data_IF_839369311905
#
_entry.id   IF_839369311905
#
_cell.length_a   1.000
_cell.length_b   1.000
_cell.length_c   1.000
_cell.angle_alpha   90.00
_cell.angle_beta   90.00
_cell.angle_gamma   90.00
#
_symmetry.space_group_name_H-M   'P 1'
#
loop_
_entity.id
_entity.type
_entity.pdbx_description
1 polymer ?
#
# COMPACT_ATOMS: atom_id res chain seq x y z
N UNK A 1 -7.16 -18.07 3.45
CA UNK A 1 -6.25 -17.46 2.87
C UNK A 1 -6.19 -15.93 3.65
N UNK A 2 -4.47 -15.56 3.88
CA UNK A 2 -4.50 -14.48 4.42
C UNK A 2 -4.31 -12.92 3.61
N UNK A 3 -4.99 -11.75 3.35
CA UNK A 3 -4.70 -11.21 2.76
C UNK A 3 -3.44 -9.84 3.24
N UNK A 4 -3.53 -9.97 4.82
CA UNK A 4 -3.20 -8.98 5.54
C UNK A 4 -3.33 -8.55 6.79
N UNK A 5 -2.91 -7.36 7.66
CA UNK A 5 -3.22 -7.88 8.78
C UNK A 5 -4.49 -5.81 9.17
N UNK A 6 -5.69 -6.06 9.92
CA UNK A 6 -6.08 -4.39 9.75
C UNK A 6 -5.79 -4.67 11.49
N UNK A 7 -5.32 -3.45 11.87
CA UNK A 7 -5.38 -3.40 13.64
C UNK A 7 -5.34 -1.72 13.11
N UNK A 8 -5.68 -1.13 15.06
CA UNK A 8 -6.48 -0.05 15.48
C UNK A 8 -5.20 0.61 15.82
N UNK A 9 -4.67 2.02 15.79
CA UNK A 9 -3.71 2.48 16.70
C UNK A 9 -4.03 4.06 16.92
N UNK A 10 -4.35 4.34 18.50
CA UNK A 10 -4.57 5.85 18.32
C UNK A 10 -5.87 6.38 17.45
N UNK A 11 -7.10 5.79 17.25
CA UNK A 11 -8.21 5.41 16.84
C UNK A 11 -8.02 5.60 15.35
N UNK A 12 -6.85 5.16 15.00
CA UNK A 12 -6.59 4.93 13.78
C UNK A 12 -6.49 3.53 13.11
N UNK A 13 -7.03 3.15 11.84
CA UNK A 13 -7.26 1.62 11.51
C UNK A 13 -6.42 1.88 10.14
N UNK A 14 -5.51 1.02 10.73
CA UNK A 14 -4.34 0.52 9.44
C UNK A 14 -4.41 -0.86 9.05
N UNK A 15 -3.85 -0.99 7.62
CA UNK A 15 -3.95 -1.84 7.09
C UNK A 15 -2.33 -2.22 6.20
N UNK A 16 -2.34 -3.11 6.63
CA UNK A 16 -0.93 -3.83 6.34
C UNK A 16 -1.01 -4.88 5.01
N UNK A 17 -0.98 -5.37 3.66
CA UNK A 17 -1.36 -6.24 2.94
C UNK A 17 0.35 -7.14 2.98
N UNK A 18 0.08 -8.61 3.13
CA UNK A 18 0.95 -9.32 3.53
C UNK A 18 1.31 -9.70 1.67
N UNK A 19 2.01 -10.92 1.10
CA UNK A 19 2.06 -11.18 -0.52
C UNK A 19 0.99 -11.54 -0.30
N UNK A 20 0.46 -10.82 -1.49
CA UNK A 20 -1.00 -11.15 -1.80
C UNK A 20 -0.83 -9.94 -3.52
N UNK A 21 -1.63 -10.94 -4.42
CA UNK A 21 -1.91 -10.48 -5.51
C UNK A 21 -2.96 -9.21 -5.65
N UNK A 22 -3.01 -8.87 -6.67
CA UNK A 22 -3.68 -7.64 -6.94
C UNK A 22 -5.01 -8.30 -6.88
N UNK A 23 -6.01 -8.00 -5.85
CA UNK A 23 -7.65 -8.82 -5.83
C UNK A 23 -8.41 -7.44 -5.05
N UNK A 24 -9.06 -6.55 -6.22
CA UNK A 24 -9.68 -5.37 -5.44
C UNK A 24 -10.98 -5.71 -5.25
N UNK A 25 -11.57 -6.81 -5.53
CA UNK A 25 -12.72 -7.17 -5.19
C UNK A 25 -12.74 -7.56 -3.73
N UNK A 26 -11.94 -8.26 -3.43
CA UNK A 26 -11.56 -8.90 -2.18
C UNK A 26 -11.48 -8.09 -1.02
N UNK A 27 -10.83 -7.14 -1.41
CA UNK A 27 -10.02 -6.01 -0.79
C UNK A 27 -10.26 -4.99 0.03
N UNK A 28 -11.61 -4.44 -1.24
CA UNK A 28 -12.07 -3.20 -1.16
C UNK A 28 -12.74 -2.64 0.52
N UNK A 29 -13.46 -3.76 0.78
CA UNK A 29 -13.76 -3.11 2.13
C UNK A 29 -12.50 -2.89 2.68
N UNK A 30 -11.60 -3.72 2.83
CA UNK A 30 -10.96 -3.11 3.95
C UNK A 30 -9.74 -2.11 3.58
N UNK A 31 -9.90 -1.60 2.07
CA UNK A 31 -9.28 -0.28 1.76
C UNK A 31 -10.01 0.63 2.44
N UNK A 32 -11.67 0.41 1.96
CA UNK A 32 -12.43 1.87 2.38
C UNK A 32 -12.41 2.14 3.96
N UNK A 33 -12.28 0.75 4.79
CA UNK A 33 -12.10 1.04 6.16
C UNK A 33 -11.32 1.39 6.79
N UNK A 34 -10.30 1.56 6.00
CA UNK A 34 -8.67 2.04 6.76
C UNK A 34 -8.28 3.30 6.54
N UNK A 35 -7.56 3.77 7.58
CA UNK A 35 -7.11 5.25 7.51
C UNK A 35 -5.67 5.27 6.91
N UNK A 36 -5.04 3.84 6.51
CA UNK A 36 -3.79 4.07 6.58
C UNK A 36 -3.46 2.52 5.92
N UNK A 37 -2.84 2.63 4.40
CA UNK A 37 -2.83 1.40 4.26
C UNK A 37 -1.23 1.59 3.80
N UNK A 38 -0.62 0.14 4.23
CA UNK A 38 0.61 -0.33 3.53
C UNK A 38 0.74 -1.36 2.43
N UNK A 39 0.76 -0.98 1.15
CA UNK A 39 0.99 -2.31 0.31
C UNK A 39 1.84 -3.08 -0.04
N UNK A 40 1.57 -4.09 -0.44
CA UNK A 40 2.84 -4.75 -1.43
C UNK A 40 2.87 -4.03 -2.50
N UNK A 41 4.06 -4.29 -3.06
CA UNK A 41 3.55 -3.99 -4.75
C UNK A 41 5.04 -4.49 -5.46
N UNK A 42 5.07 -4.37 -6.58
CA UNK A 42 5.82 -4.99 -7.66
C UNK A 42 6.06 -4.47 -9.10
N UNK A 43 7.06 -4.13 -8.89
CA UNK A 43 7.06 -2.88 -10.38
C UNK A 43 7.91 -3.33 -10.93
N UNK A 44 8.52 -4.87 -11.48
CA UNK A 44 8.82 -5.77 -12.35
C UNK A 44 8.55 -5.41 -13.93
N UNK A 45 9.22 -5.15 -15.06
CA UNK A 45 8.53 -5.47 -16.42
C UNK A 45 7.17 -6.44 -16.54
N UNK A 46 7.95 -7.46 -16.08
CA UNK A 46 7.24 -8.79 -16.08
C UNK A 46 6.81 -9.16 -14.92
N UNK A 47 5.38 -9.59 -14.72
CA UNK A 47 4.16 -9.69 -13.70
C UNK A 47 4.76 -11.44 -13.30
N UNK A 48 5.19 -11.56 -11.30
CA UNK A 48 5.31 -12.50 -11.39
C UNK A 48 4.26 -13.23 -10.87
N UNK A 49 2.71 -12.60 -10.81
CA UNK A 49 1.33 -13.08 -10.10
C UNK A 49 1.47 -13.22 -8.94
N UNK A 50 2.38 -12.88 -7.43
CA UNK A 50 2.57 -13.51 -6.66
C UNK A 50 2.06 -12.10 -6.08
N UNK A 51 2.30 -10.84 -5.99
CA UNK A 51 2.88 -9.90 -5.33
C UNK A 51 1.91 -9.12 -6.86
N UNK A 52 1.06 -8.02 -5.90
CA UNK A 52 0.31 -6.87 -6.54
C UNK A 52 1.36 -6.04 -7.26
N UNK A 53 0.54 -5.88 -9.11
CA UNK A 53 1.87 -5.56 -9.60
C UNK A 53 1.89 -3.66 -9.63
N UNK A 54 2.37 -2.72 -9.57
CA UNK A 54 2.15 -0.97 -9.66
C UNK A 54 1.46 -0.67 -10.17
N UNK A 55 1.15 -1.18 -11.80
CA UNK A 55 0.28 -0.62 -12.87
C UNK A 55 -1.18 -1.21 -12.56
N UNK A 56 -1.71 -2.34 -11.76
CA UNK A 56 -2.86 -2.71 -11.64
C UNK A 56 -3.08 -1.90 -10.15
N UNK A 57 -2.17 -1.73 -9.21
CA UNK A 57 -2.51 -0.39 -7.76
C UNK A 57 -2.93 0.57 -8.41
N UNK A 58 -2.07 1.38 -9.51
CA UNK A 58 -2.59 2.43 -9.85
C UNK A 58 -4.36 2.53 -10.76
N UNK A 59 -4.76 1.48 -11.17
CA UNK A 59 -6.02 1.28 -11.04
C UNK A 59 -7.38 1.85 -10.24
N UNK A 60 -6.82 1.44 -9.01
CA UNK A 60 -7.58 2.12 -7.46
C UNK A 60 -8.23 3.46 -7.56
N UNK A 61 -8.92 3.57 -7.22
CA UNK A 61 -9.65 5.25 -7.06
C UNK A 61 -8.86 5.88 -6.10
N UNK A 62 -8.95 7.46 -6.32
CA UNK A 62 -7.99 7.83 -5.99
C UNK A 62 -7.98 8.65 -4.59
N UNK A 63 -9.13 8.40 -4.08
CA UNK A 63 -9.50 8.31 -2.64
C UNK A 63 -8.47 7.18 -1.96
N UNK A 64 -8.65 5.91 -2.20
CA UNK A 64 -7.76 4.97 -1.57
C UNK A 64 -6.33 4.91 -1.99
N UNK A 65 -5.74 5.31 -3.06
CA UNK A 65 -4.10 5.27 -3.25
C UNK A 65 -4.01 6.92 -2.36
N UNK A 66 -4.57 7.63 -1.93
CA UNK A 66 -4.46 9.10 -1.29
C UNK A 66 -4.18 8.26 0.04
N UNK A 67 -4.64 7.47 0.79
CA UNK A 67 -4.12 6.96 2.16
C UNK A 67 -3.12 5.67 1.86
N UNK A 68 -2.47 5.52 0.80
CA UNK A 68 -1.40 4.02 0.52
C UNK A 68 -0.07 4.17 0.57
N UNK A 69 0.56 3.98 1.18
CA UNK A 69 1.98 3.54 1.03
C UNK A 69 2.42 2.52 0.64
N UNK A 70 3.04 1.90 -0.53
CA UNK A 70 4.01 1.01 -0.76
C UNK A 70 5.15 0.48 -0.47
N UNK A 71 5.09 -0.54 -0.62
CA UNK A 71 6.67 -1.38 -0.09
C UNK A 71 6.97 -2.36 -1.45
N UNK A 72 8.06 -2.19 -1.73
CA UNK A 72 8.72 -3.06 -2.53
C UNK A 72 9.82 -4.07 -2.26
N UNK A 73 10.28 -5.06 -3.08
CA UNK A 73 11.05 -6.21 -2.66
C UNK A 73 12.23 -5.82 -3.53
N UNK A 74 12.31 -5.59 -5.03
CA UNK A 74 12.87 -5.20 -5.98
C UNK A 74 13.92 -4.33 -5.87
N UNK A 75 14.99 -4.18 -5.73
CA UNK A 75 15.93 -3.03 -5.63
C UNK A 75 16.10 -1.92 -7.20
N UNK A 76 15.15 -1.90 -7.43
CA UNK A 76 14.83 -1.28 -9.21
C UNK A 76 14.54 0.43 -8.74
N UNK A 77 15.14 0.92 -9.88
CA UNK A 77 14.04 2.18 -10.32
C UNK A 77 12.86 2.30 -9.83
N UNK A 78 12.02 3.15 -9.11
CA UNK A 78 10.95 3.10 -8.82
C UNK A 78 10.41 4.22 -9.35
N UNK A 79 8.76 4.30 -10.02
CA UNK A 79 8.03 4.92 -10.32
C UNK A 79 8.01 6.08 -9.49
N UNK A 80 7.43 7.61 -9.64
CA UNK A 80 7.30 8.71 -9.06
C UNK A 80 5.43 8.28 -8.52
N UNK A 81 5.59 7.28 -7.09
CA UNK A 81 3.91 7.42 -6.10
C UNK A 81 3.39 8.59 -6.08
N UNK A 82 4.26 8.81 -5.34
CA UNK A 82 3.33 10.57 -5.15
C UNK A 82 2.50 11.14 -6.53
N UNK A 83 3.46 11.25 -7.87
CA UNK A 83 2.74 11.92 -9.03
C UNK A 83 1.79 10.89 -9.42
N UNK A 84 1.68 9.69 -9.33
CA UNK A 84 0.48 8.69 -9.39
C UNK A 84 -0.42 8.97 -8.24
N UNK A 85 -0.49 9.37 -7.38
CA UNK A 85 -1.67 9.75 -6.53
C UNK A 85 -1.64 8.66 -4.80
N UNK A 86 -0.45 8.08 -5.00
CA UNK A 86 0.09 7.14 -3.99
C UNK A 86 0.68 8.18 -2.84
N UNK A 87 0.69 7.94 -1.45
CA UNK A 87 1.55 8.37 -0.54
C UNK A 87 3.11 8.12 -0.31
N UNK A 88 3.49 7.53 -1.41
CA UNK A 88 5.03 7.16 -1.86
C UNK A 88 5.26 5.57 -1.04
N UNK A 89 6.41 5.62 -1.68
CA UNK A 89 7.28 4.32 -1.05
C UNK A 89 8.08 4.70 0.23
N UNK A 90 7.52 3.16 0.53
CA UNK A 90 8.17 3.32 1.85
C UNK A 90 9.84 2.64 1.81
N UNK A 91 10.46 3.95 2.66
CA UNK A 91 12.04 4.11 1.96
C UNK A 91 13.01 3.06 3.19
N UNK A 92 13.90 2.48 2.86
CA UNK A 92 14.45 1.56 3.82
C UNK A 92 14.96 2.80 5.28
N UNK A 93 14.72 2.20 6.17
CA UNK A 93 14.81 3.04 7.36
C UNK A 93 14.22 4.44 7.88
N UNK A 94 12.98 4.10 7.13
CA UNK A 94 11.92 5.49 7.32
C UNK A 94 11.12 4.47 8.54
N UNK A 95 11.00 5.89 9.46
CA UNK A 95 9.77 5.32 10.57
C UNK A 95 8.61 5.87 10.72
N UNK A 96 7.59 5.06 11.17
CA UNK A 96 6.16 6.04 10.94
C UNK A 96 6.25 5.66 12.53
N UNK A 97 5.44 7.17 13.29
CA UNK A 97 4.69 7.49 14.41
C UNK A 97 3.76 7.15 14.29
N UNK A 98 2.84 6.37 15.05
CA UNK A 98 1.48 6.29 14.69
C UNK A 98 0.89 7.00 15.98
N UNK A 99 1.24 7.47 16.86
CA UNK A 99 0.64 8.35 18.24
C UNK A 99 1.45 10.12 17.10
N UNK A 100 1.65 10.58 16.29
CA UNK A 100 1.64 11.38 15.60
C UNK A 100 1.11 11.49 13.86
N UNK A 101 -0.21 11.38 13.53
CA UNK A 101 -1.23 11.33 12.08
C UNK A 101 -0.11 12.08 11.12
N UNK A 102 0.53 13.19 11.59
CA UNK A 102 1.35 13.45 10.40
C UNK A 102 2.64 12.85 9.89
N UNK A 103 3.26 11.83 10.53
CA UNK A 103 3.55 10.47 10.16
C UNK A 103 3.78 10.17 8.86
N UNK A 104 2.51 9.93 8.80
CA UNK A 104 2.07 8.84 7.94
C UNK A 104 1.29 9.80 6.61
N UNK A 105 1.35 10.68 6.10
CA UNK A 105 1.31 11.51 5.48
C UNK A 105 2.43 11.61 3.89
#
# INVERSE_FOLDING_TARGET
QSYGLIFAVNGMSIFITTDTQFAPHQLLDFYEMSDVIFHDCETAAARSGVHAHYNELKTLPAHIRAKMWLYHYNPVELPDAKADGFRGFVMRGQAFDFNDPNSLK
#
